data_IF_123965068638
#
_entry.id   IF_123965068638
#
_cell.length_a   1.000
_cell.length_b   1.000
_cell.length_c   1.000
_cell.angle_alpha   90.00
_cell.angle_beta   90.00
_cell.angle_gamma   90.00
#
_symmetry.space_group_name_H-M   'P 1'
#
loop_
_entity.id
_entity.type
_entity.pdbx_description
1 polymer ?
#
# COMPACT_ATOMS: atom_id res chain seq x y z
N UNK A 1 -9.35 7.66 29.32
CA UNK A 1 -8.71 6.46 29.66
C UNK A 1 -7.32 6.04 28.47
N UNK A 2 -5.66 6.07 28.92
CA UNK A 2 -5.43 6.22 27.93
C UNK A 2 -5.32 4.84 27.60
N UNK A 3 -5.47 4.45 26.13
CA UNK A 3 -5.39 2.94 25.57
C UNK A 3 -3.97 2.29 25.56
N UNK A 4 -3.85 1.16 26.57
CA UNK A 4 -2.61 0.94 27.34
C UNK A 4 -2.09 -0.22 26.61
N UNK A 5 -1.62 0.04 25.49
CA UNK A 5 -0.66 -0.26 24.65
C UNK A 5 -0.40 -1.68 24.44
N UNK A 6 -1.51 -2.61 24.60
CA UNK A 6 -1.39 -4.48 23.87
C UNK A 6 -0.16 -4.33 22.26
N UNK A 7 1.02 -4.47 22.67
CA UNK A 7 1.13 -4.79 21.52
C UNK A 7 0.91 -5.54 21.02
N UNK A 8 -0.25 -5.36 20.07
CA UNK A 8 -0.92 -6.47 19.18
C UNK A 8 0.41 -7.34 18.34
N UNK A 9 0.11 -8.26 18.68
CA UNK A 9 1.21 -9.43 17.47
C UNK A 9 1.30 -8.96 16.32
N UNK A 10 2.05 -8.96 15.52
CA UNK A 10 2.43 -8.83 14.04
C UNK A 10 1.58 -9.90 13.07
N UNK A 11 1.74 -9.66 12.14
CA UNK A 11 1.10 -10.69 11.12
C UNK A 11 1.89 -11.92 11.27
N UNK A 12 0.68 -13.27 11.08
CA UNK A 12 1.39 -14.55 11.01
C UNK A 12 1.85 -14.38 9.29
N UNK A 13 3.09 -15.47 9.00
CA UNK A 13 3.89 -15.48 7.74
C UNK A 13 2.54 -17.09 7.05
N UNK A 14 1.79 -16.85 6.19
CA UNK A 14 0.87 -17.91 5.99
C UNK A 14 1.78 -18.55 4.32
N UNK A 15 1.15 -19.75 4.19
CA UNK A 15 1.58 -20.30 2.65
C UNK A 15 1.79 -19.21 1.48
N UNK A 16 0.46 -18.57 1.54
CA UNK A 16 0.47 -17.20 0.63
C UNK A 16 0.98 -15.96 0.46
N UNK A 17 1.69 -15.32 2.26
CA UNK A 17 2.23 -14.12 2.57
C UNK A 17 3.71 -14.25 2.81
N UNK A 18 3.75 -15.37 2.64
CA UNK A 18 5.52 -15.94 3.52
C UNK A 18 6.91 -16.00 1.93
N UNK A 19 7.28 -14.49 2.00
CA UNK A 19 8.57 -14.42 1.10
C UNK A 19 9.46 -15.38 1.09
N UNK A 20 9.68 -15.79 -0.29
CA UNK A 20 10.37 -17.42 -0.33
C UNK A 20 11.98 -16.88 -0.85
N UNK A 21 12.11 -15.55 -1.81
CA UNK A 21 13.48 -14.91 -1.90
C UNK A 21 13.79 -13.92 -1.32
N UNK A 22 14.48 -13.61 -0.53
CA UNK A 22 15.38 -12.65 0.57
C UNK A 22 13.94 -13.19 1.33
N UNK A 23 14.25 -13.53 2.15
CA UNK A 23 13.26 -13.94 3.11
C UNK A 23 13.64 -13.19 4.76
N UNK A 24 14.66 -12.64 4.55
CA UNK A 24 15.58 -11.55 5.44
C UNK A 24 15.55 -10.35 5.29
N UNK A 25 14.99 -9.69 4.29
CA UNK A 25 13.75 -8.71 4.21
C UNK A 25 12.62 -8.50 4.21
N UNK A 26 11.99 -9.90 4.49
CA UNK A 26 10.82 -9.90 5.08
C UNK A 26 10.20 -9.07 6.60
N UNK A 27 8.93 -8.66 6.19
CA UNK A 27 8.73 -7.89 7.77
C UNK A 27 7.04 -8.09 7.81
N UNK A 28 6.93 -8.60 9.05
CA UNK A 28 5.16 -8.76 8.67
C UNK A 28 4.86 -8.04 10.37
N UNK A 29 5.78 -8.20 11.40
CA UNK A 29 5.28 -6.30 12.29
C UNK A 29 4.52 -5.64 11.98
N UNK A 30 3.22 -5.18 12.60
CA UNK A 30 2.09 -3.89 12.41
C UNK A 30 2.50 -2.45 12.05
N UNK A 31 4.00 -2.44 12.52
CA UNK A 31 4.33 -1.17 12.89
C UNK A 31 5.42 -1.04 11.56
N UNK A 32 5.94 -1.88 10.70
CA UNK A 32 6.48 -1.40 9.55
C UNK A 32 5.33 -2.14 8.17
N UNK A 33 4.79 -2.66 8.10
CA UNK A 33 3.93 -2.78 7.47
C UNK A 33 2.77 -1.75 7.52
N UNK A 34 2.36 -1.23 8.74
CA UNK A 34 2.00 -0.16 8.38
C UNK A 34 2.35 1.88 8.40
N UNK A 35 3.89 1.71 8.50
CA UNK A 35 4.73 2.34 8.17
C UNK A 35 4.60 2.96 6.42
N UNK A 36 4.78 1.74 5.91
CA UNK A 36 4.87 1.69 4.35
C UNK A 36 3.54 2.24 3.54
N UNK A 37 2.29 1.29 4.36
CA UNK A 37 0.78 1.92 4.00
C UNK A 37 0.90 3.57 3.99
N UNK A 38 1.05 3.81 5.02
CA UNK A 38 0.82 5.10 5.60
C UNK A 38 1.90 5.91 4.42
N UNK A 39 3.21 5.96 4.30
CA UNK A 39 3.88 6.71 3.20
C UNK A 39 3.44 6.71 1.44
N UNK A 40 2.37 5.84 1.32
CA UNK A 40 1.81 5.64 -0.06
C UNK A 40 0.69 7.05 0.01
N UNK A 41 0.40 7.23 -0.92
CA UNK A 41 -0.98 7.77 -1.33
C UNK A 41 -1.68 7.06 -2.35
N UNK A 42 -0.95 6.59 -3.28
CA UNK A 42 -1.69 5.29 -4.41
C UNK A 42 -1.32 3.98 -3.95
N UNK A 43 -2.02 3.03 -4.09
CA UNK A 43 -1.66 1.57 -4.51
C UNK A 43 -2.32 1.12 -6.13
N UNK A 44 -2.03 -0.22 -6.14
CA UNK A 44 -2.64 -0.96 -7.03
C UNK A 44 -3.64 -1.92 -6.03
N UNK A 45 -4.46 -2.15 -6.60
CA UNK A 45 -5.50 -3.19 -6.22
C UNK A 45 -5.54 -4.33 -7.48
N UNK A 46 -5.11 -5.62 -7.28
CA UNK A 46 -5.15 -6.90 -8.38
C UNK A 46 -6.29 -8.09 -7.38
N UNK A 47 -6.92 -8.23 -8.47
CA UNK A 47 -8.19 -9.32 -8.33
C UNK A 47 -8.68 -9.62 -9.62
N UNK A 48 -9.39 -10.88 -9.57
CA UNK A 48 -10.01 -11.75 -10.73
C UNK A 48 -11.46 -11.14 -11.49
N UNK A 49 -11.85 -11.60 -12.75
CA UNK A 49 -13.48 -10.67 -12.68
C UNK A 49 -13.08 -12.26 -14.29
N UNK A 50 -14.21 -12.76 -14.36
CA UNK A 50 -14.24 -14.31 -15.27
C UNK A 50 -12.93 -14.89 -15.74
N UNK A 51 -11.86 -15.25 -14.54
CA UNK A 51 -10.62 -15.79 -14.80
C UNK A 51 -9.38 -14.67 -15.28
N UNK A 52 -9.67 -13.35 -15.71
CA UNK A 52 -8.63 -12.85 -16.12
C UNK A 52 -8.03 -11.82 -14.46
N UNK A 53 -7.03 -11.45 -14.59
CA UNK A 53 -6.79 -10.76 -13.82
C UNK A 53 -6.30 -9.14 -13.90
N UNK A 54 -6.69 -8.21 -13.17
CA UNK A 54 -6.95 -6.69 -13.21
C UNK A 54 -5.81 -6.59 -12.60
N UNK A 55 -5.25 -5.52 -12.32
CA UNK A 55 -4.28 -4.18 -11.65
C UNK A 55 -4.74 -2.58 -11.86
N UNK A 56 -5.78 -2.52 -10.88
CA UNK A 56 -6.76 -0.69 -10.89
C UNK A 56 -4.95 -0.34 -10.13
N UNK A 57 -4.86 0.84 -10.30
CA UNK A 57 -4.26 2.14 -9.80
C UNK A 57 -5.18 2.61 -8.76
N UNK A 58 -5.18 3.43 -7.87
CA UNK A 58 -6.16 4.04 -7.40
C UNK A 58 -5.19 4.58 -5.95
N UNK A 59 -6.31 5.71 -5.61
CA UNK A 59 -6.23 6.50 -4.00
C UNK A 59 -6.59 5.27 -3.17
N UNK A 60 -5.64 5.13 -1.87
CA UNK A 60 -6.59 4.34 -0.61
C UNK A 60 -6.01 5.29 0.55
N UNK A 61 -6.29 4.70 1.18
CA UNK A 61 -6.16 5.02 2.88
C UNK A 61 -6.04 3.63 4.02
N UNK A 62 -5.28 4.17 4.92
CA UNK A 62 -5.93 3.20 6.10
C UNK A 62 -6.60 3.52 7.41
N UNK A 63 -7.51 2.94 7.88
CA UNK A 63 -8.45 3.36 9.18
C UNK A 63 -8.10 2.07 9.99
N UNK A 64 -7.17 2.07 11.23
CA UNK A 64 -7.03 0.66 11.82
C UNK A 64 -6.43 -0.48 11.37
N UNK A 65 -6.87 -1.72 11.55
CA UNK A 65 -6.92 -3.05 10.71
C UNK A 65 -7.03 -2.52 8.94
N UNK A 66 -7.65 -1.89 8.82
CA UNK A 66 -8.39 -1.83 7.30
C UNK A 66 -7.54 -0.67 6.76
N UNK A 67 -8.34 -1.61 4.74
CA UNK A 67 -7.40 -0.51 3.93
C UNK A 67 -8.95 -0.07 2.96
N UNK A 68 -8.87 1.31 2.50
CA UNK A 68 -10.65 1.69 1.98
C UNK A 68 -9.84 2.16 0.79
N UNK A 69 -10.29 2.45 -0.40
CA UNK A 69 -10.14 2.97 -2.01
C UNK A 69 -11.68 3.02 -1.84
N UNK A 70 -11.53 3.91 -3.21
CA UNK A 70 -13.25 4.73 -4.10
C UNK A 70 -13.30 4.69 -4.82
N UNK A 71 -14.73 5.44 -5.81
CA UNK A 71 -14.29 5.56 -7.03
C UNK A 71 -15.70 5.84 -7.36
N UNK A 72 -16.18 5.79 -9.22
CA UNK A 72 -17.07 5.86 -9.51
C UNK A 72 -18.28 4.51 -9.31
N UNK A 73 -19.77 4.65 -8.56
CA UNK A 73 -20.59 3.65 -8.81
C UNK A 73 -21.22 3.11 -9.88
N UNK A 74 -20.64 4.07 -10.55
CA UNK A 74 -20.66 3.33 -12.22
C UNK A 74 -19.42 2.25 -12.76
N UNK A 75 -18.48 2.30 -12.00
CA UNK A 75 -17.45 1.83 -12.29
C UNK A 75 -17.74 0.24 -12.54
N UNK A 76 -17.09 -0.63 -13.70
CA UNK A 76 -17.23 -1.88 -13.74
C UNK A 76 -16.75 -2.98 -12.77
N UNK A 77 -15.35 -2.41 -12.53
CA UNK A 77 -14.07 -2.40 -11.80
C UNK A 77 -14.67 -2.91 -10.31
N UNK A 78 -15.29 -1.56 -9.56
CA UNK A 78 -16.00 -1.81 -8.24
C UNK A 78 -17.14 -2.30 -7.99
N UNK A 79 -17.82 -2.63 -8.90
CA UNK A 79 -19.02 -3.79 -8.98
C UNK A 79 -18.52 -4.94 -9.19
N UNK A 80 -17.33 -5.50 -9.83
CA UNK A 80 -17.37 -6.26 -9.52
C UNK A 80 -16.50 -7.21 -8.26
N UNK A 81 -16.72 -6.21 -7.54
CA UNK A 81 -15.77 -6.53 -6.15
C UNK A 81 -16.93 -6.40 -5.24
N UNK A 82 -18.13 -5.75 -5.43
CA UNK A 82 -19.48 -5.57 -4.64
C UNK A 82 -19.86 -7.06 -4.04
N UNK A 83 -19.60 -8.20 -4.44
CA UNK A 83 -19.83 -9.97 -3.78
C UNK A 83 -19.27 -9.68 -2.96
N UNK A 84 -18.05 -9.67 -2.28
CA UNK A 84 -17.24 -10.13 -2.04
C UNK A 84 -15.89 -11.01 -2.83
N UNK A 85 -14.97 -10.08 -3.08
CA UNK A 85 -13.84 -11.11 -4.01
C UNK A 85 -12.51 -10.70 -2.92
N UNK A 86 -11.47 -11.99 -3.17
CA UNK A 86 -10.10 -11.79 -2.80
C UNK A 86 -9.62 -10.82 -3.58
N UNK A 87 -8.77 -9.84 -2.65
CA UNK A 87 -7.99 -8.76 -3.81
C UNK A 87 -7.08 -8.74 -3.12
N UNK A 88 -6.04 -8.34 -3.64
CA UNK A 88 -4.10 -8.33 -3.19
C UNK A 88 -4.33 -6.12 -3.19
N UNK A 89 -4.13 -5.87 -2.67
CA UNK A 89 -3.66 -4.60 -2.44
C UNK A 89 -2.20 -4.19 -2.57
N UNK A 90 -1.51 -3.73 -2.94
CA UNK A 90 0.04 -3.94 -3.09
C UNK A 90 0.58 -1.77 -3.34
N UNK A 91 1.47 -1.88 -2.37
CA UNK A 91 2.16 -0.72 -2.37
C UNK A 91 3.40 -0.82 -2.52
N UNK A 92 3.97 0.54 -3.24
CA UNK A 92 5.85 0.00 -3.70
C UNK A 92 6.45 1.53 -3.03
N UNK A 93 7.67 1.52 -2.74
CA UNK A 93 8.38 2.92 -2.64
C UNK A 93 9.63 2.24 -3.44
N UNK A 94 10.08 3.45 -4.38
CA UNK A 94 11.23 3.47 -4.62
C UNK A 94 12.66 4.14 -4.21
N UNK A 95 13.61 3.90 -3.51
CA UNK A 95 14.47 4.45 -2.25
C UNK A 95 15.50 4.76 -2.97
N UNK A 96 15.75 4.44 -3.37
CA UNK A 96 17.23 4.51 -4.44
C UNK A 96 18.09 3.66 -5.61
N UNK A 97 18.21 4.21 -6.40
CA UNK A 97 19.04 2.84 -6.92
C UNK A 97 20.34 2.09 -6.87
N UNK A 98 20.59 1.13 -6.99
CA UNK A 98 22.39 0.48 -6.53
C UNK A 98 22.24 0.18 -7.67
N UNK A 99 23.85 0.50 -7.42
CA UNK A 99 24.77 1.02 -8.50
C UNK A 99 25.86 -0.27 -7.93
N UNK A 100 25.99 -1.24 -9.00
CA UNK A 100 27.53 -2.56 -8.53
C UNK A 100 28.08 -2.44 -9.49
N UNK A 101 29.31 -3.00 -9.71
CA UNK A 101 30.27 -3.40 -11.08
C UNK A 101 30.36 -4.01 -11.60
N UNK A 102 29.15 -4.92 -11.52
CA UNK A 102 28.61 -6.50 -12.27
C UNK A 102 27.38 -5.71 -12.63
N UNK A 103 26.81 -5.90 -14.19
CA UNK A 103 25.67 -6.14 -14.53
C UNK A 103 24.52 -6.87 -13.79
N UNK A 104 25.42 -7.67 -13.19
CA UNK A 104 24.02 -8.14 -12.42
C UNK A 104 23.85 -8.62 -11.30
N UNK A 105 24.26 -7.56 -10.41
CA UNK A 105 24.24 -6.80 -9.07
C UNK A 105 23.52 -5.73 -9.00
N UNK A 106 23.17 -5.11 -9.70
CA UNK A 106 22.63 -3.65 -9.87
C UNK A 106 20.95 -3.89 -9.23
N UNK A 107 20.42 -3.36 -8.56
CA UNK A 107 19.28 -3.44 -7.68
C UNK A 107 18.68 -2.52 -7.64
N UNK A 108 17.71 -2.32 -6.45
CA UNK A 108 17.12 -0.86 -6.22
C UNK A 108 16.90 -1.42 -4.47
N UNK A 109 17.10 -0.29 -3.60
CA UNK A 109 16.68 0.15 -2.23
C UNK A 109 14.80 0.74 -2.19
N UNK A 110 14.12 -0.22 -1.61
CA UNK A 110 12.57 -0.29 -2.08
C UNK A 110 12.17 -0.49 -0.67
N UNK A 111 11.12 -0.08 -0.36
CA UNK A 111 9.75 -0.76 0.43
C UNK A 111 8.87 -1.15 -0.04
N UNK A 112 8.01 -2.51 0.14
CA UNK A 112 6.91 -2.57 -0.75
C UNK A 112 5.78 -3.55 0.47
N UNK A 113 4.41 -3.49 0.26
CA UNK A 113 3.54 -4.05 0.83
C UNK A 113 2.67 -4.92 0.29
N UNK A 114 2.61 -5.88 0.41
CA UNK A 114 1.23 -6.77 -0.72
C UNK A 114 0.66 -7.01 0.70
N UNK A 115 -0.76 -6.97 0.32
CA UNK A 115 -2.17 -6.84 1.76
C UNK A 115 -2.80 -7.65 1.16
N UNK A 116 -3.55 -8.90 1.58
CA UNK A 116 -4.78 -9.67 1.46
C UNK A 116 -5.84 -9.70 1.92
N UNK A 117 -6.94 -9.75 1.17
CA UNK A 117 -7.83 -10.03 2.04
C UNK A 117 -9.00 -9.96 0.88
N UNK A 118 -10.68 -10.17 1.26
CA UNK A 118 -11.51 -9.70 0.95
C UNK A 118 -12.34 -8.42 0.77
N UNK A 119 -12.58 -7.65 -0.46
CA UNK A 119 -12.72 -6.56 -0.67
C UNK A 119 -14.45 -6.69 -0.47
N UNK A 120 -15.19 -5.53 0.54
CA UNK A 120 -16.26 -5.03 -0.21
C UNK A 120 -16.96 -4.13 0.18
N UNK A 121 -18.32 -3.86 -0.04
CA UNK A 121 -18.60 -2.51 -0.69
C UNK A 121 -19.16 -2.14 1.16
N UNK A 122 -18.76 -0.68 1.49
CA UNK A 122 -19.32 -0.20 3.15
C UNK A 122 -20.75 0.50 2.30
N UNK A 123 -21.65 -0.41 3.05
CA UNK A 123 -23.38 0.10 2.85
C UNK A 123 -23.88 0.93 3.33
N UNK A 124 -23.58 1.19 5.05
CA UNK A 124 -23.77 2.00 5.92
C UNK A 124 -23.52 3.69 4.98
N UNK A 125 -24.15 4.59 4.83
CA UNK A 125 -23.81 5.89 4.39
C UNK A 125 -23.36 6.59 5.80
N UNK A 126 -23.25 6.60 6.83
CA UNK A 126 -22.82 7.21 8.08
C UNK A 126 -21.48 6.97 7.89
N UNK A 127 -21.00 5.40 8.07
CA UNK A 127 -19.31 5.25 8.07
C UNK A 127 -18.39 5.22 6.50
N UNK A 128 -19.91 5.24 5.39
CA UNK A 128 -19.14 5.69 4.24
C UNK A 128 -18.48 7.20 3.93
N UNK A 129 -19.50 8.18 4.32
CA UNK A 129 -19.23 9.88 4.58
C UNK A 129 -18.01 9.89 5.78
N UNK A 130 -17.84 9.20 6.70
CA UNK A 130 -16.64 9.10 7.54
C UNK A 130 -15.47 8.77 7.12
N UNK A 131 -15.82 7.46 5.86
CA UNK A 131 -14.21 7.09 5.65
C UNK A 131 -14.09 7.98 4.51
N UNK A 132 -15.09 8.77 3.84
CA UNK A 132 -14.42 9.70 2.56
C UNK A 132 -13.78 10.87 3.33
N UNK A 133 -14.34 11.03 4.46
CA UNK A 133 -14.21 12.33 4.92
C UNK A 133 -12.51 11.97 5.67
N UNK A 134 -12.26 10.73 5.82
CA UNK A 134 -10.94 10.77 6.79
C UNK A 134 -10.15 10.48 5.80
N UNK A 135 -10.04 9.48 4.95
CA UNK A 135 -9.02 9.99 3.81
C UNK A 135 -8.47 11.98 2.90
N UNK A 136 -9.83 12.88 3.19
CA UNK A 136 -9.52 13.76 2.89
C UNK A 136 -8.58 14.48 4.48
N UNK A 137 -8.83 13.77 5.47
CA UNK A 137 -8.10 14.53 6.61
C UNK A 137 -7.01 14.13 6.54
N UNK A 138 -6.45 12.95 6.22
CA UNK A 138 -5.13 12.05 6.09
C UNK A 138 -4.10 13.14 4.99
N UNK A 139 -4.96 13.74 3.67
CA UNK A 139 -4.15 14.44 3.15
C UNK A 139 -3.99 15.40 3.59
N UNK A 140 -4.86 16.23 4.13
CA UNK A 140 -5.29 17.66 4.39
C UNK A 140 -6.03 17.83 5.70
N UNK A 141 -5.06 17.96 6.87
CA UNK A 141 -5.61 17.95 8.07
C UNK A 141 -6.48 19.49 8.27
N UNK A 142 -7.69 18.90 9.12
CA UNK A 142 -8.82 20.17 9.53
C UNK A 142 -9.19 20.62 8.26
N UNK A 143 -9.17 19.83 7.02
CA UNK A 143 -9.59 20.70 5.41
C UNK A 143 -11.09 20.15 5.50
N UNK A 144 -11.60 19.38 6.15
CA UNK A 144 -12.84 18.93 6.02
C UNK A 144 -14.00 19.72 6.36
N UNK A 145 -13.45 20.30 7.95
CA UNK A 145 -14.22 21.56 9.00
C UNK A 145 -14.69 22.79 8.06
N UNK A 146 -13.79 23.31 7.27
CA UNK A 146 -13.54 24.10 6.11
C UNK A 146 -14.34 24.22 5.09
N UNK A 147 -15.36 23.04 4.97
CA UNK A 147 -15.79 22.64 3.61
C UNK A 147 -16.86 22.55 3.80
N UNK A 148 -17.61 22.42 2.56
CA UNK A 148 -19.41 21.94 3.03
C UNK A 148 -19.38 20.48 3.09
N UNK A 149 -20.41 19.76 3.68
CA UNK A 149 -20.58 18.40 3.49
C UNK A 149 -21.19 18.06 2.47
N UNK A 150 -20.77 16.31 2.48
CA UNK A 150 -20.82 15.76 1.09
C UNK A 150 -22.45 15.61 0.60
N UNK A 151 -22.77 16.20 -0.35
CA UNK A 151 -24.26 15.87 -0.59
C UNK A 151 -24.51 14.63 -0.78
N UNK A 152 -25.86 13.69 -0.42
CA UNK A 152 -26.80 12.55 -0.60
C UNK A 152 -26.63 12.13 -2.11
N UNK A 153 -26.11 13.14 -3.37
CA UNK A 153 -26.01 12.58 -4.38
C UNK A 153 -24.96 12.40 -4.98
N UNK A 154 -23.84 12.81 -3.90
CA UNK A 154 -22.24 12.28 -4.31
C UNK A 154 -21.88 11.73 -3.66
N UNK A 155 -22.34 11.40 -2.58
CA UNK A 155 -22.44 10.18 -1.65
C UNK A 155 -22.64 8.98 -2.71
N UNK A 156 -24.36 8.88 -2.86
CA UNK A 156 -24.54 7.56 -3.71
C UNK A 156 -23.89 7.48 -5.52
N UNK A 157 -23.46 8.95 -5.98
CA UNK A 157 -22.53 8.55 -6.99
C UNK A 157 -21.14 8.19 -6.72
N UNK A 158 -20.75 8.05 -5.48
CA UNK A 158 -19.49 7.17 -5.40
C UNK A 158 -19.88 5.92 -3.95
N UNK A 159 -18.38 4.92 -4.95
CA UNK A 159 -18.62 3.62 -4.51
C UNK A 159 -17.35 3.46 -3.06
N UNK A 160 -17.47 3.58 -2.30
CA UNK A 160 -16.55 2.88 -0.57
C UNK A 160 -16.32 1.56 -0.94
N UNK A 161 -15.30 0.84 -0.81
CA UNK A 161 -14.84 -0.34 -0.48
C UNK A 161 -13.53 -0.57 0.18
N UNK A 162 -13.95 -1.35 1.73
CA UNK A 162 -12.92 -1.87 2.32
C UNK A 162 -12.35 -3.26 2.58
N UNK A 163 -11.37 -3.60 2.97
CA UNK A 163 -10.99 -4.60 3.08
C UNK A 163 -9.90 -4.74 4.36
N UNK A 164 -10.27 -5.69 5.39
CA UNK A 164 -9.45 -6.45 6.50
C UNK A 164 -8.20 -6.35 6.02
N UNK A 165 -6.96 -6.36 6.53
CA UNK A 165 -5.54 -7.13 6.17
C UNK A 165 -5.67 -8.31 7.24
N UNK A 166 -6.12 -9.16 6.37
CA UNK A 166 -6.21 -10.52 6.76
C UNK A 166 -5.04 -11.54 6.30
N UNK A 167 -4.34 -10.85 5.44
CA UNK A 167 -2.42 -11.37 5.36
C UNK A 167 -1.81 -10.73 4.98
N UNK A 168 -0.09 -10.32 4.94
CA UNK A 168 0.22 -9.51 4.54
C UNK A 168 1.72 -9.77 4.12
N UNK A 169 2.50 -9.30 3.09
CA UNK A 169 3.96 -9.69 3.47
C UNK A 169 4.58 -7.81 2.97
N UNK A 170 5.03 -7.66 3.88
CA UNK A 170 6.32 -6.19 3.61
C UNK A 170 7.70 -7.06 3.00
N UNK A 171 8.44 -6.02 2.43
CA UNK A 171 9.59 -6.66 1.61
C UNK A 171 10.25 -4.68 2.12
N UNK A 172 11.54 -5.24 2.25
CA UNK A 172 12.57 -3.96 2.41
C UNK A 172 13.63 -4.45 2.14
N UNK A 173 14.53 -3.47 0.81
CA UNK A 173 15.91 -3.41 0.33
C UNK A 173 16.45 -2.49 0.92
N UNK A 174 17.39 -2.11 1.96
CA UNK A 174 18.07 -0.61 2.31
C UNK A 174 19.42 -1.17 2.38
N UNK A 175 20.09 -1.54 1.22
CA UNK A 175 21.49 -2.16 1.49
C UNK A 175 22.32 -1.52 0.35
N UNK A 176 23.71 -1.43 0.18
CA UNK A 176 24.59 -0.92 -0.79
C UNK A 176 24.77 -2.15 -1.84
N UNK A 177 25.71 -1.90 -2.98
CA UNK A 177 25.98 -2.80 -4.21
C UNK A 177 27.00 -3.95 -3.06
N UNK A 178 26.06 -5.57 -3.75
CA UNK A 178 26.91 -6.33 -3.11
C UNK A 178 28.01 -7.29 -3.70
N UNK A 179 29.39 -6.01 -4.37
CA UNK A 179 29.90 -6.67 -4.91
C UNK A 179 31.17 -7.76 -4.47
N UNK A 180 31.14 -8.40 -5.45
CA UNK A 180 32.36 -9.64 -4.90
C UNK A 180 33.65 -9.09 -5.54
N UNK A 181 34.79 -9.46 -4.60
CA UNK A 181 36.35 -9.16 -4.83
C UNK A 181 36.82 -9.26 -6.53
N UNK A 182 36.02 -10.14 -7.28
CA UNK A 182 36.49 -10.10 -8.73
C UNK A 182 35.97 -8.80 -9.72
N UNK A 183 35.04 -8.40 -9.06
CA UNK A 183 34.16 -7.30 -9.15
C UNK A 183 35.15 -5.82 -9.17
N UNK A 184 35.79 -5.99 -8.44
CA UNK A 184 36.79 -4.64 -7.56
C UNK A 184 38.08 -4.37 -8.84
N UNK A 185 38.06 -4.77 -9.79
CA UNK A 185 38.86 -4.78 -10.74
C UNK A 185 37.95 -4.21 -12.27
N UNK A 186 37.16 -3.99 -12.24
CA UNK A 186 36.11 -2.77 -12.91
C UNK A 186 36.25 -1.30 -12.73
N UNK A 187 36.72 -0.42 -13.77
CA UNK A 187 37.09 0.82 -13.49
C UNK A 187 35.47 1.69 -13.52
N UNK A 188 34.78 1.53 -12.45
CA UNK A 188 33.54 2.44 -12.62
C UNK A 188 32.97 2.61 -11.14
N UNK A 189 32.21 3.37 -11.47
CA UNK A 189 31.76 3.55 -10.19
C UNK A 189 30.22 3.11 -8.96
N UNK A 190 30.38 2.64 -8.32
CA UNK A 190 29.54 1.95 -7.59
C UNK A 190 29.16 2.45 -6.06
N UNK A 191 27.62 2.56 -5.83
CA UNK A 191 27.19 2.93 -4.51
C UNK A 191 25.64 3.21 -4.82
N UNK A 192 25.09 4.03 -4.12
CA UNK A 192 23.67 4.32 -4.25
C UNK A 192 23.45 5.61 -4.80
N UNK A 193 22.36 5.62 -5.28
CA UNK A 193 21.64 7.37 -5.76
C UNK A 193 20.06 6.92 -5.20
N UNK A 194 20.10 7.78 -4.13
CA UNK A 194 18.86 7.90 -3.50
C UNK A 194 17.86 8.66 -3.93
N UNK A 195 16.50 8.48 -4.43
CA UNK A 195 15.41 8.88 -4.62
C UNK A 195 14.48 9.05 -3.74
N UNK A 196 13.77 10.06 -3.67
CA UNK A 196 12.69 10.44 -2.46
C UNK A 196 11.51 11.21 -3.43
N UNK A 197 10.53 11.00 -2.67
CA UNK A 197 9.27 11.74 -3.26
C UNK A 197 8.96 13.04 -2.28
N UNK A 198 8.79 14.36 -2.91
CA UNK A 198 8.73 15.48 -2.05
C UNK A 198 7.26 16.28 -2.47
N UNK A 199 6.76 16.85 -1.59
CA UNK A 199 5.37 17.55 -2.11
C UNK A 199 6.20 19.10 -2.40
N UNK A 200 5.62 19.49 -3.53
CA UNK A 200 5.80 20.62 -4.14
C UNK A 200 5.62 21.95 -3.69
N UNK A 201 5.92 23.32 -3.57
CA UNK A 201 4.79 24.35 -3.19
C UNK A 201 3.84 24.45 -4.19
N UNK A 202 2.61 24.67 -3.32
CA UNK A 202 1.29 25.13 -3.95
C UNK A 202 1.45 26.07 -4.97
#
# INVERSE_FOLDING_TARGET
>A
MPDNGSLRPGFAATQRSRVRRHPERAHYDRETVYAILDAAMMCHVGYVIDGLPYVTPTLFWRDGDRLYWHGSSASRMLRAQREGIPVCLTVSHVDGLVLARCAFRHSLNYRAVMAFGTAHVVEDESEKEAGLNAFIERLYPGRTALMRPIAAQELKATMLLGMAIEEVSAKIRDDGPLDLDIDHGADCWAGIVPIAQLVGMP
#
